data_IF_331372540580
#
_entry.id   IF_331372540580
#
_cell.length_a   1.000
_cell.length_b   1.000
_cell.length_c   1.000
_cell.angle_alpha   90.00
_cell.angle_beta   90.00
_cell.angle_gamma   90.00
#
_symmetry.space_group_name_H-M   'P 1'
#
loop_
_entity.id
_entity.type
_entity.pdbx_description
1 polymer ?
#
# COMPACT_ATOMS: atom_id res chain seq x y z
N UNK A 1 9.10 5.19 -15.43
CA UNK A 1 8.71 3.71 -14.97
C UNK A 1 7.30 4.26 -13.54
N UNK A 2 7.03 3.42 -13.46
CA UNK A 2 5.76 4.07 -12.50
C UNK A 2 5.32 2.73 -11.49
N UNK A 3 5.06 2.97 -10.01
CA UNK A 3 4.98 2.18 -8.93
C UNK A 3 3.26 2.03 -9.23
N UNK A 4 3.09 0.74 -8.78
CA UNK A 4 1.51 0.04 -8.60
C UNK A 4 1.72 -0.45 -7.31
N UNK A 5 0.63 0.00 -6.65
CA UNK A 5 -0.54 0.17 -5.11
C UNK A 5 -1.76 -1.16 -5.43
N UNK A 6 -1.74 -2.50 -5.67
CA UNK A 6 -2.33 -3.65 -4.94
C UNK A 6 -2.48 -4.21 -4.30
N UNK A 7 -2.23 -4.02 -2.76
CA UNK A 7 -2.01 -4.04 -1.22
C UNK A 7 -0.89 -5.83 -2.01
N UNK A 8 -1.26 -6.69 -1.41
CA UNK A 8 -0.70 -7.93 -1.36
C UNK A 8 -0.30 -8.38 -2.70
N UNK A 9 -1.10 -7.71 -3.76
CA UNK A 9 -1.54 -8.21 -5.24
C UNK A 9 -0.54 -7.45 -5.85
N UNK A 10 0.27 -6.48 -5.51
CA UNK A 10 0.85 -5.28 -6.12
C UNK A 10 2.21 -5.54 -7.60
N UNK A 11 2.88 -6.96 -6.92
CA UNK A 11 3.81 -7.77 -7.32
C UNK A 11 3.43 -8.09 -9.02
N UNK A 12 2.48 -8.88 -8.26
CA UNK A 12 1.89 -9.52 -9.58
C UNK A 12 0.63 -8.55 -10.43
N UNK A 13 0.36 -7.93 -10.29
CA UNK A 13 -0.22 -6.68 -10.94
C UNK A 13 0.67 -6.17 -12.05
N UNK A 14 1.75 -5.85 -11.57
CA UNK A 14 2.84 -5.45 -12.23
C UNK A 14 3.15 -6.25 -13.36
N UNK A 15 3.46 -7.61 -13.25
CA UNK A 15 3.77 -8.36 -14.46
C UNK A 15 2.84 -8.70 -15.06
N UNK A 16 1.25 -8.69 -14.51
CA UNK A 16 0.17 -9.08 -15.18
C UNK A 16 0.54 -7.35 -16.55
N UNK A 17 0.52 -6.23 -15.82
CA UNK A 17 0.39 -5.43 -16.74
C UNK A 17 1.64 -5.20 -17.49
N UNK A 18 2.32 -5.58 -17.27
CA UNK A 18 3.86 -5.91 -18.57
C UNK A 18 3.90 -7.22 -19.66
N UNK A 19 2.57 -8.10 -19.69
CA UNK A 19 2.04 -8.81 -19.98
C UNK A 19 1.46 -8.37 -21.03
N UNK A 20 0.21 -7.36 -20.34
CA UNK A 20 -0.83 -6.69 -21.36
C UNK A 20 0.17 -5.75 -22.40
N UNK A 21 1.00 -5.06 -22.24
CA UNK A 21 1.75 -3.90 -22.54
C UNK A 21 2.30 -5.03 -23.87
N UNK A 22 3.11 -6.11 -23.43
CA UNK A 22 3.64 -6.83 -25.16
C UNK A 22 2.70 -7.50 -25.76
N UNK A 23 1.78 -7.72 -25.13
CA UNK A 23 0.55 -8.39 -25.81
C UNK A 23 -0.19 -7.24 -26.74
N UNK A 24 0.13 -5.84 -26.29
CA UNK A 24 -0.92 -4.91 -27.05
C UNK A 24 0.36 -4.39 -28.06
N UNK A 25 1.63 -4.55 -28.22
CA UNK A 25 2.75 -3.68 -28.91
C UNK A 25 2.99 -2.49 -28.42
N UNK A 26 3.05 -2.36 -27.60
CA UNK A 26 3.62 -0.99 -26.78
C UNK A 26 4.68 -1.11 -26.37
N UNK A 27 5.19 -2.31 -25.91
CA UNK A 27 6.78 -2.33 -25.41
C UNK A 27 7.21 -4.44 -25.67
N UNK A 28 8.43 -4.09 -25.78
CA UNK A 28 8.91 -5.16 -26.24
C UNK A 28 9.63 -6.34 -25.24
N UNK A 29 10.28 -5.12 -24.33
CA UNK A 29 10.83 -5.67 -23.02
C UNK A 29 10.53 -4.64 -21.95
N UNK A 30 9.89 -5.54 -21.07
CA UNK A 30 9.50 -4.57 -19.24
C UNK A 30 10.01 -5.42 -18.29
N UNK A 31 10.67 -4.56 -17.33
CA UNK A 31 10.90 -5.14 -15.84
C UNK A 31 9.94 -4.58 -15.53
N UNK A 32 9.53 -5.88 -14.64
CA UNK A 32 8.30 -5.88 -13.47
C UNK A 32 8.61 -6.86 -12.38
N UNK A 33 7.79 -6.28 -11.11
CA UNK A 33 7.85 -7.11 -9.82
C UNK A 33 6.93 -6.15 -8.82
N UNK A 34 7.50 -6.39 -7.44
CA UNK A 34 7.26 -5.73 -6.58
C UNK A 34 8.90 -6.09 -5.71
N UNK A 35 8.64 -4.54 -4.67
CA UNK A 35 9.54 -4.87 -3.58
C UNK A 35 8.67 -4.06 -2.46
N UNK A 36 9.06 -4.57 -0.86
CA UNK A 36 8.45 -3.98 0.19
C UNK A 36 9.63 -4.35 1.32
N UNK A 37 9.35 -2.97 2.50
CA UNK A 37 10.32 -2.99 3.41
C UNK A 37 9.55 -2.33 4.72
N UNK A 38 8.68 -3.54 5.18
CA UNK A 38 7.53 -2.94 6.17
C UNK A 38 8.65 -2.77 7.81
N UNK A 39 10.04 -2.71 7.53
CA UNK A 39 10.59 -2.46 8.57
C UNK A 39 11.05 -1.11 8.66
N UNK A 40 10.82 -0.25 7.34
CA UNK A 40 10.87 1.07 7.88
C UNK A 40 9.69 1.55 7.13
N UNK A 41 8.58 1.39 7.37
CA UNK A 41 6.78 1.93 7.63
C UNK A 41 7.33 3.07 8.29
N UNK A 42 7.20 4.61 8.19
CA UNK A 42 6.98 5.39 9.54
C UNK A 42 5.66 5.52 10.16
N UNK A 43 5.94 6.27 11.73
CA UNK A 43 4.48 6.79 12.35
C UNK A 43 4.69 7.69 11.49
N UNK A 44 3.16 8.26 11.51
CA UNK A 44 2.34 9.86 11.42
C UNK A 44 1.76 10.63 12.18
N UNK A 45 1.44 11.31 12.05
CA UNK A 45 0.59 12.55 12.90
C UNK A 45 -0.37 13.20 12.03
N UNK A 46 -1.38 12.73 11.73
CA UNK A 46 -2.29 13.07 10.60
C UNK A 46 -3.12 14.62 10.97
N UNK A 47 -3.08 15.23 11.78
CA UNK A 47 -3.37 16.17 12.28
C UNK A 47 -2.18 17.30 12.74
N UNK A 48 -0.91 17.07 12.42
CA UNK A 48 0.31 17.91 12.71
C UNK A 48 0.61 18.76 11.07
N UNK A 49 -0.17 18.78 10.28
CA UNK A 49 0.39 19.41 9.03
C UNK A 49 -0.07 21.05 9.26
N UNK A 50 -1.22 21.35 9.88
CA UNK A 50 -1.92 22.41 10.28
C UNK A 50 -1.82 22.42 11.75
N UNK A 51 -1.66 21.78 12.38
CA UNK A 51 -1.34 21.93 13.90
C UNK A 51 -2.55 21.18 14.53
N UNK A 52 -1.76 20.08 15.75
CA UNK A 52 -2.87 19.57 16.70
C UNK A 52 -3.55 20.62 17.55
N UNK A 53 -3.79 22.09 17.56
CA UNK A 53 -3.84 22.47 19.17
C UNK A 53 -4.41 22.69 20.02
N UNK A 54 -4.76 21.40 20.90
CA UNK A 54 -4.92 21.15 21.75
C UNK A 54 -5.51 20.01 22.65
N UNK A 55 -5.03 18.59 23.57
CA UNK A 55 -5.05 17.79 23.26
C UNK A 55 -4.38 16.34 22.86
N UNK A 56 -4.87 15.30 23.41
CA UNK A 56 -4.23 13.87 22.71
C UNK A 56 -4.04 13.88 21.18
N UNK A 57 -3.36 13.17 20.50
CA UNK A 57 -3.44 12.93 19.09
C UNK A 57 -2.40 11.41 19.32
N UNK A 58 -2.94 10.95 18.38
CA UNK A 58 -2.45 9.63 17.44
C UNK A 58 -1.32 9.73 16.62
N UNK A 59 -0.19 8.94 17.23
CA UNK A 59 0.68 8.87 16.51
C UNK A 59 0.15 7.18 15.70
N UNK A 60 -0.34 7.51 14.63
CA UNK A 60 -0.28 6.15 12.99
C UNK A 60 0.83 5.90 12.75
N UNK A 61 0.63 4.60 12.89
CA UNK A 61 1.36 3.19 12.42
C UNK A 61 0.76 3.25 11.04
N UNK A 62 1.85 3.77 9.56
CA UNK A 62 1.43 3.24 8.52
C UNK A 62 1.51 2.05 7.85
N UNK A 63 2.25 1.51 8.63
CA UNK A 63 2.28 -0.12 8.13
C UNK A 63 0.37 -0.84 8.73
N UNK A 64 0.49 -0.26 9.64
CA UNK A 64 -0.94 -1.51 9.88
C UNK A 64 -2.07 -0.27 9.23
N UNK A 65 -2.26 0.78 8.77
CA UNK A 65 -3.15 1.71 8.47
C UNK A 65 -3.19 1.58 6.69
N UNK A 66 -2.12 1.62 6.21
CA UNK A 66 -1.72 1.37 4.70
C UNK A 66 -1.99 0.34 4.53
N UNK A 67 -1.29 -1.06 5.21
CA UNK A 67 -1.23 -2.26 4.33
C UNK A 67 -2.03 -3.54 5.27
N UNK A 68 -2.14 -2.92 6.68
CA UNK A 68 -3.15 -4.57 7.10
C UNK A 68 -4.46 -3.62 7.80
N UNK A 69 -4.46 -3.39 7.24
CA UNK A 69 -5.95 -2.47 7.95
C UNK A 69 -7.35 -2.43 7.07
N UNK A 70 -8.53 -3.12 7.18
CA UNK A 70 -9.68 -2.75 6.09
C UNK A 70 -10.08 -1.09 6.08
N UNK A 71 -10.03 -0.64 5.14
CA UNK A 71 -10.52 0.98 4.65
C UNK A 71 -12.35 0.52 5.12
N UNK A 72 -12.87 -0.64 4.47
CA UNK A 72 -14.31 -0.32 5.24
C UNK A 72 -14.82 -0.85 6.06
N UNK A 73 -13.98 -1.77 6.87
CA UNK A 73 -14.78 -2.42 8.26
C UNK A 73 -14.07 -2.26 9.74
N UNK A 74 -12.62 -0.85 9.34
CA UNK A 74 -12.21 -0.64 10.35
C UNK A 74 -11.01 -1.55 11.53
N UNK A 75 -10.99 -3.08 10.97
CA UNK A 75 -10.19 -3.93 11.47
C UNK A 75 -9.42 -4.34 11.02
N UNK A 76 -8.04 -5.66 11.17
CA UNK A 76 -6.91 -5.56 10.72
C UNK A 76 -7.18 -6.46 10.27
N UNK A 77 -6.59 -7.61 8.69
CA UNK A 77 -6.88 -8.01 7.95
C UNK A 77 -6.99 -9.66 8.86
N UNK A 78 -6.27 -9.69 9.93
CA UNK A 78 -6.44 -10.79 10.54
C UNK A 78 -7.27 -11.39 11.11
N UNK A 79 -8.78 -10.31 11.38
CA UNK A 79 -10.07 -10.56 11.68
C UNK A 79 -11.36 -11.02 10.42
N UNK A 80 -10.53 -10.47 9.21
CA UNK A 80 -11.43 -11.24 7.78
C UNK A 80 -10.81 -12.52 7.85
N UNK A 81 -10.23 -12.89 8.37
CA UNK A 81 -9.73 -14.86 8.24
C UNK A 81 -10.10 -15.46 9.63
N UNK A 82 -10.46 -14.71 10.57
CA UNK A 82 -10.86 -15.36 11.79
C UNK A 82 -13.20 -15.22 11.32
N UNK A 83 -13.59 -14.66 10.84
CA UNK A 83 -14.84 -14.36 10.44
C UNK A 83 -15.64 -15.32 9.15
#
# INVERSE_FOLDING_TARGET
AFTINKVCGSGLKAVQLAAQAIQCGDADIVVAGGAENMSQAPYVLPSFRWGGRMGDSKVVDTMIKDGLSDAFNEYHMGITAEN
#
